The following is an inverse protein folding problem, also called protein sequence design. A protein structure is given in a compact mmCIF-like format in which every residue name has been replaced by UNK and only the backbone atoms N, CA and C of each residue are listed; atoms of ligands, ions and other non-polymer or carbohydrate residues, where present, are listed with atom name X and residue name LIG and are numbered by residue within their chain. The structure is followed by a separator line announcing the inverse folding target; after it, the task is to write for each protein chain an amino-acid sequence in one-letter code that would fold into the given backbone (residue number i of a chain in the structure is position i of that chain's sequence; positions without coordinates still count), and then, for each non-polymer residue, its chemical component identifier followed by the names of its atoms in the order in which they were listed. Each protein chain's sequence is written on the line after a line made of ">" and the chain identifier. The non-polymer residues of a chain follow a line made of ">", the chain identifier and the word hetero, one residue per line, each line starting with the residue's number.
data_IF_182524728249
#
_entry.id   IF_182524728249
#
_cell.length_a   1.000
_cell.length_b   1.000
_cell.length_c   1.000
_cell.angle_alpha   90.00
_cell.angle_beta   90.00
_cell.angle_gamma   90.00
#
_symmetry.space_group_name_H-M   'P 1'
#
loop_
_entity.id
_entity.type
_entity.pdbx_description
1 polymer ?
#
# COMPACT_ATOMS: atom_id res chain seq x y z
N UNK A 1 -1.49 -22.92 -14.36
CA UNK A 1 -0.87 -21.77 -14.12
C UNK A 1 -2.01 -20.90 -13.55
N UNK A 2 -1.32 -19.52 -12.61
CA UNK A 2 -1.94 -18.63 -11.84
C UNK A 2 -2.44 -17.71 -12.64
N UNK A 3 -3.51 -16.75 -12.05
CA UNK A 3 -3.90 -15.42 -12.89
C UNK A 3 -2.70 -14.82 -12.52
N UNK A 4 -2.28 -14.83 -12.32
CA UNK A 4 -1.27 -13.73 -11.36
C UNK A 4 -0.66 -13.55 -13.23
N UNK A 5 0.03 -14.45 -13.53
CA UNK A 5 1.08 -15.04 -14.40
C UNK A 5 0.59 -14.13 -15.42
N UNK A 6 -1.14 -14.48 -15.92
CA UNK A 6 -1.91 -14.40 -16.73
C UNK A 6 -2.17 -13.19 -17.36
N UNK A 7 -2.73 -12.55 -15.96
CA UNK A 7 -2.39 -10.22 -16.35
C UNK A 7 -1.33 -9.95 -16.39
N UNK A 8 0.30 -10.41 -16.27
CA UNK A 8 1.21 -10.09 -16.62
C UNK A 8 1.26 -9.93 -18.40
N UNK A 9 0.51 -10.43 -18.86
CA UNK A 9 0.70 -10.27 -20.79
C UNK A 9 -0.19 -8.88 -21.06
N UNK A 10 -0.78 -7.91 -20.00
CA UNK A 10 -0.83 -7.07 -19.86
C UNK A 10 0.06 -5.63 -18.80
N UNK A 11 0.88 -6.42 -18.49
CA UNK A 11 1.99 -5.65 -17.67
C UNK A 11 2.47 -4.45 -18.56
N UNK A 12 2.98 -3.16 -18.10
CA UNK A 12 3.24 -2.15 -18.53
C UNK A 12 4.82 -2.72 -19.26
N UNK A 13 5.64 -3.52 -18.17
CA UNK A 13 7.13 -3.70 -18.71
C UNK A 13 6.98 -4.90 -20.01
N UNK A 14 7.07 -4.33 -20.71
CA UNK A 14 7.67 -5.41 -22.50
C UNK A 14 8.36 -6.56 -21.76
N UNK A 15 9.37 -6.44 -21.08
CA UNK A 15 9.80 -7.41 -20.87
C UNK A 15 9.39 -9.01 -20.01
N UNK A 16 8.44 -8.96 -19.19
CA UNK A 16 7.27 -9.52 -18.15
C UNK A 16 6.41 -10.02 -19.80
N UNK A 17 6.20 -8.95 -20.15
CA UNK A 17 4.61 -9.06 -21.03
C UNK A 17 4.97 -10.68 -22.15
N UNK A 18 6.18 -9.90 -22.65
CA UNK A 18 6.67 -10.97 -23.82
C UNK A 18 6.85 -12.31 -23.13
N UNK A 19 7.37 -12.35 -21.76
CA UNK A 19 7.65 -13.39 -21.23
C UNK A 19 6.58 -14.14 -21.02
N UNK A 20 5.62 -13.27 -20.37
CA UNK A 20 4.49 -14.32 -19.98
C UNK A 20 3.46 -14.54 -21.15
N UNK A 21 3.98 -14.26 -22.60
CA UNK A 21 3.36 -14.72 -23.88
C UNK A 21 3.66 -15.82 -24.40
N UNK A 22 4.85 -15.73 -24.03
CA UNK A 22 5.85 -17.15 -24.10
C UNK A 22 5.54 -17.96 -23.66
N UNK A 23 5.31 -18.21 -22.04
CA UNK A 23 4.74 -19.03 -21.66
C UNK A 23 3.03 -19.79 -21.46
N UNK A 24 2.58 -18.73 -22.12
CA UNK A 24 0.79 -19.11 -22.33
C UNK A 24 0.81 -19.97 -23.82
N UNK A 25 1.93 -19.32 -24.96
CA UNK A 25 2.11 -20.25 -26.13
C UNK A 25 2.42 -21.85 -26.22
N UNK A 26 3.95 -21.75 -25.41
CA UNK A 26 4.01 -22.98 -25.12
C UNK A 26 2.96 -24.18 -24.50
N UNK A 27 1.94 -23.86 -24.39
CA UNK A 27 0.25 -24.66 -23.88
C UNK A 27 0.48 -24.36 -22.63
N UNK A 28 -0.74 -24.38 -22.11
CA UNK A 28 -0.79 -24.17 -20.22
C UNK A 28 -1.84 -24.64 -19.80
N UNK A 29 -2.11 -25.03 -18.38
CA UNK A 29 -3.39 -25.72 -18.46
C UNK A 29 -3.46 -24.65 -17.13
N UNK A 30 -4.98 -24.26 -16.75
CA UNK A 30 -5.71 -22.98 -16.17
C UNK A 30 -6.47 -23.71 -15.76
N UNK A 31 -7.42 -23.36 -14.25
CA UNK A 31 -8.58 -23.83 -14.02
C UNK A 31 -9.69 -22.34 -14.41
N UNK A 32 -10.73 -23.36 -14.55
CA UNK A 32 -11.96 -22.47 -14.35
C UNK A 32 -12.20 -21.10 -13.63
N UNK A 33 -11.36 -21.13 -12.32
CA UNK A 33 -11.75 -20.90 -11.39
C UNK A 33 -10.34 -19.44 -11.80
N UNK A 34 -9.27 -19.33 -12.23
CA UNK A 34 -8.16 -18.66 -12.99
C UNK A 34 -9.00 -17.87 -13.91
N UNK A 35 -9.34 -18.52 -14.80
CA UNK A 35 -10.04 -17.80 -15.72
C UNK A 35 -11.05 -16.71 -15.29
N UNK A 36 -11.94 -16.96 -14.23
CA UNK A 36 -12.74 -15.72 -13.79
C UNK A 36 -12.45 -14.82 -12.77
N UNK A 37 -11.38 -15.71 -11.97
CA UNK A 37 -10.13 -14.39 -11.50
C UNK A 37 -9.63 -13.42 -12.56
N UNK A 38 -8.86 -13.76 -13.43
CA UNK A 38 -8.33 -13.13 -14.34
C UNK A 38 -9.51 -11.99 -14.87
N UNK A 39 -10.89 -12.48 -15.14
CA UNK A 39 -11.87 -11.54 -16.36
C UNK A 39 -12.16 -10.35 -14.85
N UNK A 40 -12.84 -10.81 -13.46
CA UNK A 40 -12.59 -10.44 -12.93
C UNK A 40 -11.90 -8.98 -12.67
N UNK A 41 -10.58 -9.30 -12.72
CA UNK A 41 -9.53 -8.51 -12.35
C UNK A 41 -9.44 -7.06 -13.68
N UNK A 42 -9.44 -7.76 -15.14
CA UNK A 42 -9.59 -7.36 -16.13
C UNK A 42 -10.71 -6.14 -16.07
N UNK A 43 -12.09 -6.43 -15.59
CA UNK A 43 -13.28 -5.73 -15.71
C UNK A 43 -13.15 -4.87 -14.26
N UNK A 44 -12.73 -4.87 -12.76
CA UNK A 44 -13.12 -4.31 -11.89
C UNK A 44 -12.02 -3.87 -11.23
N UNK A 45 -10.68 -3.85 -11.73
CA UNK A 45 -9.48 -3.23 -11.67
C UNK A 45 -8.97 -2.34 -12.56
N UNK A 46 -9.07 -3.43 -13.79
CA UNK A 46 -7.91 -2.48 -15.13
C UNK A 46 -9.16 -1.40 -15.96
N UNK A 47 -10.39 -2.05 -15.48
CA UNK A 47 -11.97 -0.94 -16.19
C UNK A 47 -12.25 -1.30 -17.67
N UNK A 48 -11.30 -2.35 -18.19
CA UNK A 48 -11.80 -2.44 -19.30
C UNK A 48 -12.88 -3.40 -19.81
N UNK A 49 -13.36 -2.59 -21.55
CA UNK A 49 -14.27 -2.93 -21.66
C UNK A 49 -14.66 -4.38 -22.37
N UNK A 50 -16.20 -4.56 -21.96
CA UNK A 50 -16.14 -6.46 -22.22
C UNK A 50 -15.68 -6.65 -24.01
N UNK A 51 -15.69 -5.72 -24.66
CA UNK A 51 -14.97 -6.65 -26.42
C UNK A 51 -13.40 -6.27 -26.03
N UNK A 52 -12.69 -5.80 -25.06
CA UNK A 52 -11.00 -5.79 -25.15
C UNK A 52 -11.06 -7.29 -24.48
N UNK A 53 -11.95 -7.23 -23.06
CA UNK A 53 -12.18 -8.80 -22.30
C UNK A 53 -11.97 -9.92 -23.08
N UNK A 54 -12.72 -9.83 -23.98
CA UNK A 54 -13.39 -11.06 -24.94
C UNK A 54 -12.17 -11.30 -26.10
N UNK A 55 -11.55 -10.07 -26.20
CA UNK A 55 -10.61 -10.74 -26.91
C UNK A 55 -9.25 -11.37 -25.69
N UNK A 56 -8.80 -10.74 -24.60
CA UNK A 56 -8.10 -10.83 -24.01
C UNK A 56 -8.24 -13.03 -23.69
N UNK A 57 -9.39 -12.87 -23.19
CA UNK A 57 -10.15 -14.26 -22.95
C UNK A 57 -10.01 -15.36 -23.56
N UNK A 58 -10.32 -15.09 -25.55
CA UNK A 58 -10.03 -15.82 -26.24
C UNK A 58 -8.43 -16.19 -26.74
N UNK A 59 -7.73 -15.21 -26.55
CA UNK A 59 -6.63 -15.02 -27.01
C UNK A 59 -5.82 -15.81 -25.64
N UNK A 60 -6.25 -16.44 -24.46
CA UNK A 60 -5.87 -17.19 -23.48
C UNK A 60 -6.15 -18.56 -23.90
N UNK A 61 -7.60 -18.48 -24.23
CA UNK A 61 -8.17 -20.01 -24.61
C UNK A 61 -7.41 -20.86 -25.71
N UNK A 62 -6.63 -20.02 -27.05
CA UNK A 62 -6.36 -20.39 -27.72
C UNK A 62 -5.14 -21.37 -27.57
N UNK A 63 -4.23 -20.63 -26.48
CA UNK A 63 -3.37 -21.70 -25.34
C UNK A 63 -3.18 -22.27 -24.29
N UNK A 64 -4.61 -22.27 -23.85
CA UNK A 64 -4.58 -22.83 -22.51
C UNK A 64 -6.12 -23.93 -22.43
N UNK A 65 -5.32 -24.70 -21.72
CA UNK A 65 -6.58 -26.01 -21.71
C UNK A 65 -7.22 -25.67 -20.28
N UNK A 66 -8.37 -25.86 -20.25
CA UNK A 66 -9.03 -26.17 -18.56
C UNK A 66 -8.97 -27.47 -17.73
N UNK A 67 -8.85 -27.38 -16.68
CA UNK A 67 -8.55 -28.60 -15.78
C UNK A 67 -9.63 -27.83 -14.60
N UNK A 68 -10.70 -29.26 -14.47
CA UNK A 68 -12.01 -29.37 -13.50
C UNK A 68 -11.25 -29.10 -11.72
N UNK A 69 -11.86 -28.28 -10.95
CA UNK A 69 -11.49 -28.50 -9.55
C UNK A 69 -12.32 -29.61 -8.86
N UNK A 70 -12.23 -30.69 -8.42
CA UNK A 70 -12.82 -31.54 -8.19
C UNK A 70 -13.14 -31.71 -6.41
N UNK A 71 -13.38 -32.60 -5.44
CA UNK A 71 -13.56 -32.57 -4.54
C UNK A 71 -12.15 -33.23 -3.82
N UNK A 72 -11.94 -34.01 -4.67
CA UNK A 72 -9.99 -34.10 -4.51
C UNK A 72 -9.34 -33.25 -4.46
N UNK A 73 -9.73 -32.35 -5.41
CA UNK A 73 -8.54 -31.18 -5.38
C UNK A 73 -8.73 -30.66 -3.81
N UNK A 74 -9.78 -30.60 -3.49
CA UNK A 74 -9.99 -29.46 -2.69
C UNK A 74 -9.85 -30.08 -1.32
N UNK A 75 -9.90 -31.29 -1.44
CA UNK A 75 -8.91 -31.74 0.14
C UNK A 75 -8.01 -32.20 -0.06
N UNK A 76 -6.99 -31.84 -1.26
CA UNK A 76 -5.13 -32.04 -1.29
C UNK A 76 -5.21 -30.45 -1.09
N UNK A 77 -6.05 -29.66 -1.09
CA UNK A 77 -5.52 -28.19 -1.09
C UNK A 77 -5.77 -27.98 0.24
N UNK A 78 -6.48 -28.20 1.47
CA UNK A 78 -6.71 -28.46 2.45
C UNK A 78 -5.68 -28.79 3.75
N UNK A 79 -5.16 -29.98 2.44
CA UNK A 79 -4.01 -30.69 3.42
C UNK A 79 -2.80 -30.30 3.19
N UNK A 80 -2.64 -29.11 2.12
CA UNK A 80 -1.20 -28.50 1.27
C UNK A 80 -1.29 -27.12 2.28
N UNK A 81 -2.70 -26.33 2.36
CA UNK A 81 -2.71 -25.28 2.89
C UNK A 81 -2.09 -25.10 4.67
N UNK A 82 -2.46 -26.21 5.45
CA UNK A 82 -2.11 -26.71 6.32
C UNK A 82 -0.39 -27.02 6.75
N UNK A 83 -0.15 -27.77 5.72
CA UNK A 83 1.56 -28.06 6.29
C UNK A 83 2.32 -26.92 5.64
N UNK A 84 2.07 -26.17 4.77
CA UNK A 84 3.03 -25.58 4.01
C UNK A 84 2.65 -23.54 4.43
N UNK A 85 1.52 -23.88 4.88
CA UNK A 85 1.09 -22.39 5.58
C UNK A 85 0.90 -21.41 4.41
N UNK A 86 0.45 -22.20 3.04
CA UNK A 86 -0.34 -21.32 2.27
C UNK A 86 -1.57 -20.62 2.40
N UNK A 87 -2.25 -19.94 2.05
CA UNK A 87 -3.53 -19.40 1.63
C UNK A 87 -4.18 -20.52 1.08
N UNK A 88 -5.25 -20.45 0.73
CA UNK A 88 -6.46 -21.56 0.69
C UNK A 88 -5.69 -21.41 -0.95
N UNK A 89 -6.27 -20.48 -1.73
CA UNK A 89 -6.11 -20.49 -2.88
C UNK A 89 -4.69 -20.95 -3.24
N UNK A 90 -3.95 -20.03 -2.78
CA UNK A 90 -2.59 -20.89 -3.14
C UNK A 90 -2.44 -22.35 -3.56
N UNK A 91 -2.69 -23.18 -1.94
CA UNK A 91 -2.72 -24.42 -2.09
C UNK A 91 -3.99 -25.62 -3.12
N UNK A 92 -4.90 -24.48 -3.64
CA UNK A 92 -5.59 -24.86 -4.37
C UNK A 92 -4.97 -24.98 -5.73
N UNK A 93 -4.16 -23.96 -6.04
CA UNK A 93 -3.73 -23.75 -7.30
C UNK A 93 -2.27 -24.99 -7.68
N UNK A 94 -1.77 -25.35 -6.13
CA UNK A 94 -0.97 -26.59 -6.42
C UNK A 94 -1.66 -28.21 -6.41
N UNK A 95 -3.04 -27.99 -5.39
CA UNK A 95 -3.40 -29.43 -5.80
C UNK A 95 -4.39 -29.77 -7.24
N UNK A 96 -4.82 -28.63 -8.00
CA UNK A 96 -4.87 -28.65 -9.16
C UNK A 96 -3.53 -28.98 -10.00
N UNK A 97 -2.47 -28.42 -10.16
CA UNK A 97 -1.53 -28.84 -10.78
C UNK A 97 -1.24 -30.53 -10.56
N UNK A 98 -0.98 -30.73 -9.30
CA UNK A 98 -0.64 -32.09 -9.20
C UNK A 98 -1.46 -32.89 -9.53
N UNK A 99 -2.92 -32.62 -9.15
CA UNK A 99 -3.81 -33.26 -10.08
C UNK A 99 -4.09 -33.70 -11.23
N UNK A 100 -3.88 -32.59 -12.39
CA UNK A 100 -3.57 -32.43 -13.50
C UNK A 100 -2.55 -32.99 -14.38
N UNK A 101 -1.07 -33.73 -13.38
CA UNK A 101 0.12 -34.15 -13.44
C UNK A 101 1.19 -33.08 -13.93
N UNK A 102 1.16 -31.66 -13.51
CA UNK A 102 2.02 -30.75 -13.83
C UNK A 102 2.85 -30.79 -12.81
N UNK A 103 4.17 -31.03 -13.65
CA UNK A 103 5.77 -30.82 -12.60
C UNK A 103 5.85 -29.58 -12.35
N UNK A 104 5.60 -28.32 -13.17
CA UNK A 104 5.82 -27.40 -12.48
C UNK A 104 4.16 -26.01 -12.58
N UNK A 105 3.95 -25.71 -11.30
CA UNK A 105 3.10 -24.59 -10.85
C UNK A 105 3.59 -22.88 -11.42
N UNK A 106 3.23 -22.35 -12.53
CA UNK A 106 4.03 -21.25 -12.83
C UNK A 106 2.90 -19.75 -12.05
N UNK A 107 3.49 -18.46 -11.30
CA UNK A 107 3.15 -18.06 -10.10
C UNK A 107 3.83 -16.91 -10.55
N UNK A 108 3.52 -15.53 -10.54
CA UNK A 108 3.95 -14.57 -10.41
C UNK A 108 4.02 -13.84 -8.51
N UNK A 109 3.20 -14.71 -7.71
CA UNK A 109 3.05 -14.41 -6.38
C UNK A 109 3.46 -15.34 -5.23
N UNK A 110 3.80 -16.50 -6.10
CA UNK A 110 4.27 -17.55 -5.17
C UNK A 110 5.75 -17.69 -5.27
N UNK A 111 6.88 -18.05 -3.66
CA UNK A 111 7.78 -17.72 -4.45
C UNK A 111 8.56 -19.03 -3.16
N UNK A 112 9.30 -19.92 -3.42
CA UNK A 112 9.95 -21.12 -2.75
C UNK A 112 9.17 -22.38 -2.86
N UNK A 113 9.93 -23.15 -3.56
CA UNK A 113 10.17 -24.47 -3.27
C UNK A 113 8.92 -25.68 -3.74
N UNK A 114 9.05 -27.07 -4.26
CA UNK A 114 8.12 -27.77 -4.58
C UNK A 114 7.94 -28.11 -3.25
N UNK A 115 6.21 -28.44 -3.83
CA UNK A 115 4.76 -28.98 -2.81
C UNK A 115 4.62 -29.95 -3.36
N UNK A 116 4.52 -31.37 -2.57
CA UNK A 116 4.38 -32.46 -2.66
C UNK A 116 5.35 -33.12 -4.01
N UNK A 117 4.65 -32.58 -5.14
CA UNK A 117 5.26 -32.97 -7.07
C UNK A 117 5.18 -31.97 -7.96
N UNK A 118 4.98 -31.14 -7.57
CA UNK A 118 4.74 -29.65 -8.38
C UNK A 118 6.09 -28.49 -7.60
N UNK A 119 6.65 -28.43 -8.71
CA UNK A 119 7.47 -27.12 -8.63
C UNK A 119 7.32 -25.99 -8.88
N UNK A 120 6.87 -25.05 -7.75
CA UNK A 120 6.10 -23.65 -7.78
C UNK A 120 8.00 -22.99 -8.65
N UNK A 121 7.30 -22.32 -9.97
CA UNK A 121 8.03 -21.32 -10.41
C UNK A 121 7.31 -20.13 -10.87
N UNK A 122 8.32 -19.10 -10.22
CA UNK A 122 7.94 -17.71 -10.50
C UNK A 122 8.96 -17.17 -11.78
N UNK A 123 8.87 -17.40 -12.87
CA UNK A 123 9.75 -17.00 -14.39
C UNK A 123 10.15 -15.33 -13.55
N UNK A 124 9.04 -14.52 -13.73
CA UNK A 124 9.82 -13.09 -13.30
C UNK A 124 10.42 -12.83 -13.00
N UNK A 125 10.59 -13.64 -11.29
CA UNK A 125 11.99 -13.37 -10.64
C UNK A 125 13.27 -14.09 -11.34
N UNK A 126 14.39 -13.68 -11.49
CA UNK A 126 15.56 -14.12 -12.37
C UNK A 126 16.29 -15.01 -11.78
N UNK A 127 15.79 -16.19 -12.54
CA UNK A 127 16.02 -17.52 -12.45
C UNK A 127 17.38 -17.33 -11.31
N UNK A 128 17.19 -18.43 -10.51
CA UNK A 128 18.68 -18.97 -9.34
C UNK A 128 18.57 -20.55 -9.83
N UNK A 129 19.32 -20.47 -11.25
CA UNK A 129 19.41 -21.91 -11.63
C UNK A 129 21.08 -22.00 -11.61
N UNK A 130 21.85 -22.53 -10.74
CA UNK A 130 23.20 -23.85 -11.12
C UNK A 130 24.55 -23.35 -11.36
N UNK A 131 24.34 -21.42 -11.68
CA UNK A 131 25.76 -21.00 -11.92
C UNK A 131 26.37 -20.74 -10.62
N UNK A 132 27.75 -20.78 -10.38
CA UNK A 132 28.76 -20.47 -9.47
C UNK A 132 28.57 -18.92 -9.73
N UNK A 133 28.23 -18.41 -8.44
CA UNK A 133 27.89 -16.93 -8.60
C UNK A 133 28.30 -16.04 -9.74
N UNK A 134 27.53 -15.64 -10.15
CA UNK A 134 27.77 -14.50 -11.45
C UNK A 134 27.68 -13.53 -10.70
N UNK A 135 28.26 -13.13 -10.24
CA UNK A 135 28.54 -11.60 -10.06
C UNK A 135 27.82 -10.26 -10.02
N UNK A 136 26.34 -10.35 -9.66
CA UNK A 136 25.03 -9.54 -10.36
C UNK A 136 25.93 -7.73 -10.61
N UNK A 137 25.84 -8.15 -11.65
CA UNK A 137 26.39 -6.95 -12.29
C UNK A 137 26.22 -5.76 -11.28
N UNK A 138 26.89 -5.34 -10.79
CA UNK A 138 26.76 -4.36 -9.92
C UNK A 138 25.93 -2.65 -10.50
N UNK A 139 24.69 -2.62 -10.00
CA UNK A 139 24.27 -1.71 -10.84
C UNK A 139 24.84 -0.40 -10.74
N UNK A 140 25.08 0.21 -12.05
CA UNK A 140 25.84 1.34 -12.00
C UNK A 140 26.01 2.32 -11.21
N UNK A 141 26.78 3.25 -10.62
CA UNK A 141 26.22 4.31 -9.39
C UNK A 141 25.01 5.35 -9.98
N UNK A 142 25.20 5.45 -11.67
CA UNK A 142 23.98 6.34 -11.95
C UNK A 142 22.23 5.28 -12.23
N UNK A 143 22.45 4.12 -12.11
CA UNK A 143 21.41 3.31 -12.23
C UNK A 143 20.82 3.27 -10.59
N UNK A 144 21.71 3.16 -9.60
CA UNK A 144 21.33 3.04 -8.08
C UNK A 144 20.56 4.36 -7.72
N UNK A 145 21.34 5.76 -8.52
CA UNK A 145 20.82 6.55 -8.15
C UNK A 145 19.33 6.90 -8.89
N UNK A 146 18.96 6.65 -10.29
CA UNK A 146 18.00 6.70 -10.58
C UNK A 146 16.86 5.71 -10.02
N UNK A 147 17.16 4.39 -9.61
CA UNK A 147 16.20 3.71 -9.08
C UNK A 147 15.96 4.23 -7.67
N UNK A 148 16.95 4.62 -6.64
CA UNK A 148 16.03 5.48 -5.37
C UNK A 148 15.23 6.83 -5.43
N UNK A 149 15.66 7.47 -7.01
CA UNK A 149 14.61 8.69 -7.30
C UNK A 149 13.21 8.32 -7.40
N UNK A 150 13.37 7.13 -8.01
CA UNK A 150 11.97 6.36 -8.56
C UNK A 150 11.32 5.51 -7.12
N UNK A 151 11.78 5.39 -6.21
CA UNK A 151 11.06 4.39 -5.12
C UNK A 151 10.12 5.35 -4.27
N UNK A 152 8.81 4.51 -3.95
CA UNK A 152 8.20 5.44 -3.38
C UNK A 152 8.54 5.94 -2.37
N UNK A 153 9.35 5.19 -1.38
CA UNK A 153 9.54 5.84 0.09
C UNK A 153 10.58 7.04 -0.36
N UNK A 154 11.56 7.51 -1.00
CA UNK A 154 11.90 8.52 -1.89
C UNK A 154 10.68 9.88 -1.94
N UNK A 155 10.07 9.14 -2.78
CA UNK A 155 9.39 9.82 -3.49
C UNK A 155 7.90 10.66 -2.04
N UNK A 156 7.62 10.00 -1.32
CA UNK A 156 6.61 9.98 -0.67
C UNK A 156 7.18 11.12 0.38
N UNK A 157 8.65 10.88 0.96
CA UNK A 157 9.43 11.34 1.93
C UNK A 157 9.60 13.12 1.19
N UNK A 158 10.03 13.09 -0.11
CA UNK A 158 9.84 14.46 -0.89
C UNK A 158 8.33 15.13 -0.95
N UNK A 159 7.57 14.23 -1.40
CA UNK A 159 6.51 15.17 -1.58
C UNK A 159 5.34 15.38 0.21
N UNK A 160 6.19 14.40 1.36
CA UNK A 160 5.86 15.29 2.57
C UNK A 160 6.78 16.90 2.88
N UNK A 161 8.17 16.67 2.35
CA UNK A 161 9.27 17.63 2.08
C UNK A 161 8.70 19.37 1.70
N UNK A 162 7.96 19.19 0.17
CA UNK A 162 7.46 19.70 -0.02
C UNK A 162 6.20 20.50 0.46
N UNK A 163 5.06 19.47 0.92
CA UNK A 163 3.89 20.20 1.56
C UNK A 163 4.03 20.50 2.87
N UNK A 164 5.36 20.25 3.91
CA UNK A 164 5.97 21.34 4.67
C UNK A 164 6.12 22.24 4.09
N UNK A 165 7.25 22.78 2.92
CA UNK A 165 7.39 23.67 2.99
C UNK A 165 6.50 24.91 1.67
N UNK A 166 5.47 24.41 1.78
CA UNK A 166 4.03 24.92 0.97
C UNK A 166 3.41 25.38 2.20
N UNK A 167 3.43 24.88 3.26
CA UNK A 167 2.74 24.86 4.73
C UNK A 167 3.49 26.01 5.34
N UNK A 168 4.34 26.23 5.51
CA UNK A 168 5.33 26.96 6.07
C UNK A 168 5.13 28.16 5.24
N UNK A 169 5.44 28.25 4.33
CA UNK A 169 5.40 29.21 3.26
C UNK A 169 4.25 30.16 3.45
N UNK A 170 2.80 29.46 3.16
CA UNK A 170 1.49 30.18 3.15
C UNK A 170 1.02 30.45 4.59
N UNK A 171 1.36 29.54 5.80
CA UNK A 171 1.51 30.12 7.66
C UNK A 171 2.36 30.57 8.09
N UNK A 172 3.13 31.84 7.11
CA UNK A 172 4.33 32.21 8.12
C UNK A 172 3.93 33.13 8.73
N UNK A 173 2.66 33.94 8.78
CA UNK A 173 2.82 34.96 8.68
C UNK A 173 2.02 34.99 10.49
N UNK A 174 1.04 33.80 10.75
CA UNK A 174 0.50 32.90 11.51
C UNK A 174 1.79 32.29 12.73
N UNK A 175 3.19 31.97 12.06
CA UNK A 175 3.80 31.26 13.15
C UNK A 175 3.77 30.04 14.00
N UNK A 176 2.60 28.94 13.26
CA UNK A 176 2.91 27.95 13.58
C UNK A 176 3.12 26.42 12.57
N UNK A 177 3.43 25.76 13.17
CA UNK A 177 3.64 24.13 12.64
C UNK A 177 2.64 23.51 11.79
N UNK A 178 2.88 22.72 11.20
CA UNK A 178 1.48 21.68 10.89
C UNK A 178 1.84 21.09 12.18
N UNK A 179 2.39 20.45 13.16
CA UNK A 179 2.04 19.31 14.89
C UNK A 179 1.83 20.46 15.52
N UNK A 180 1.87 21.75 15.68
CA UNK A 180 1.39 22.49 16.31
C UNK A 180 0.02 23.04 15.95
N UNK A 181 -0.13 23.02 14.87
CA UNK A 181 -1.89 23.23 13.95
C UNK A 181 -2.44 21.73 14.68
N UNK A 182 -2.21 20.31 14.09
CA UNK A 182 -2.86 19.17 14.43
C UNK A 182 -2.99 19.15 16.39
N UNK A 183 -2.22 19.81 16.88
CA UNK A 183 -2.73 19.86 18.35
C UNK A 183 -3.73 20.50 18.57
N UNK A 184 -3.44 21.89 17.96
CA UNK A 184 -4.21 22.99 18.21
C UNK A 184 -6.26 22.35 17.95
N UNK A 185 -6.12 21.88 16.54
CA UNK A 185 -7.38 21.59 16.08
C UNK A 185 -8.03 19.76 16.40
N UNK A 186 -7.38 18.91 17.21
CA UNK A 186 -7.72 18.20 18.24
C UNK A 186 -8.48 18.78 19.13
N UNK A 187 -7.45 19.51 20.01
CA UNK A 187 -7.65 20.17 21.25
C UNK A 187 -9.19 21.08 21.07
N UNK A 188 -9.38 21.80 20.27
CA UNK A 188 -10.75 22.60 19.67
C UNK A 188 -11.96 21.98 19.37
N UNK A 189 -11.57 20.12 18.46
CA UNK A 189 -12.95 19.17 18.79
C UNK A 189 -13.03 18.41 19.69
N UNK A 190 -12.37 18.19 20.55
CA UNK A 190 -11.76 17.36 22.04
C UNK A 190 -11.04 18.06 23.13
N UNK A 191 -11.93 19.19 23.57
CA UNK A 191 -11.48 19.50 24.64
C UNK A 191 -11.11 18.78 26.12
N UNK A 192 -9.78 19.13 27.00
CA UNK A 192 -10.14 18.10 28.11
C UNK A 192 -9.12 16.77 27.94
N UNK A 193 -8.36 16.90 26.99
CA UNK A 193 -7.37 15.90 26.18
C UNK A 193 -6.34 15.23 26.96
N UNK A 194 -6.24 14.35 27.91
CA UNK A 194 -4.90 13.87 28.56
C UNK A 194 -3.38 13.60 27.04
N UNK A 195 -2.81 13.94 27.52
CA UNK A 195 -1.59 13.95 26.46
C UNK A 195 -1.26 12.72 26.02
N UNK A 196 -1.48 11.40 26.41
CA UNK A 196 -1.46 9.85 25.67
C UNK A 196 -2.60 9.92 24.63
N UNK A 197 -3.80 10.37 25.06
CA UNK A 197 -5.01 10.45 23.77
C UNK A 197 -4.69 11.31 22.87
N UNK A 198 -4.06 12.63 23.58
CA UNK A 198 -3.63 13.47 22.51
C UNK A 198 -2.74 12.85 21.25
N UNK A 199 -1.56 12.11 21.89
CA UNK A 199 -0.35 11.85 20.81
C UNK A 199 -0.86 10.81 20.01
N UNK A 200 -1.98 9.97 20.28
CA UNK A 200 -2.48 9.02 19.29
C UNK A 200 -3.57 9.25 18.23
N UNK A 201 -3.92 10.65 18.96
CA UNK A 201 -5.12 11.03 18.53
C UNK A 201 -4.33 12.26 17.03
N UNK A 202 -2.81 12.32 17.13
CA UNK A 202 -2.50 13.09 15.85
C UNK A 202 -1.33 12.38 15.14
N UNK A 203 -1.13 11.17 15.67
CA UNK A 203 -0.57 9.96 14.94
C UNK A 203 1.20 10.35 15.53
N UNK A 204 1.27 10.93 16.71
CA UNK A 204 3.03 11.49 17.24
C UNK A 204 3.14 10.63 18.73
N UNK A 205 4.29 10.60 18.50
CA UNK A 205 5.13 9.46 20.36
C UNK A 205 4.77 11.09 20.99
N UNK A 206 4.77 10.09 22.32
CA UNK A 206 4.58 11.21 23.64
C UNK A 206 5.82 12.38 23.95
N UNK A 207 7.09 12.22 23.56
CA UNK A 207 8.33 13.20 23.93
C UNK A 207 7.67 13.91 22.22
N UNK A 208 7.51 14.22 21.12
CA UNK A 208 7.51 15.05 20.26
C UNK A 208 5.96 15.99 20.58
N UNK A 209 5.04 14.88 21.18
CA UNK A 209 3.55 15.19 21.12
C UNK A 209 3.84 16.77 22.92
N UNK A 210 4.46 15.76 23.96
CA UNK A 210 5.05 16.63 24.78
C UNK A 210 6.33 18.10 24.68
N UNK A 211 6.84 18.35 23.24
CA UNK A 211 7.26 19.27 22.96
C UNK A 211 6.41 20.72 22.03
N UNK A 212 5.76 20.13 21.78
CA UNK A 212 4.24 20.44 21.06
C UNK A 212 3.24 21.42 21.94
N UNK A 213 3.36 20.73 22.81
CA UNK A 213 1.92 20.96 24.00
C UNK A 213 3.34 22.24 24.90
N UNK A 214 4.27 21.67 25.01
CA UNK A 214 4.96 22.95 25.95
C UNK A 214 4.96 24.23 25.17
N UNK A 215 5.83 24.41 23.80
CA UNK A 215 5.83 25.26 22.91
C UNK A 215 4.26 26.11 22.44
N UNK A 216 3.29 25.42 22.38
CA UNK A 216 1.76 25.87 22.39
C UNK A 216 1.46 26.71 23.89
N UNK A 217 1.84 26.01 25.10
CA UNK A 217 1.50 26.43 26.32
C UNK A 217 2.06 27.89 27.11
N UNK A 218 3.60 28.02 26.38
CA UNK A 218 4.48 29.09 26.34
C UNK A 218 3.86 30.25 25.56
N UNK A 219 3.58 30.20 24.41
CA UNK A 219 2.80 30.58 23.44
C UNK A 219 1.09 31.11 24.47
N UNK A 220 0.95 30.50 25.54
CA UNK A 220 -0.61 31.23 26.14
C UNK A 220 -1.67 30.38 25.06
N UNK A 221 -1.66 29.51 24.39
CA UNK A 221 -2.41 28.83 23.03
C UNK A 221 -2.89 27.88 23.68
N UNK A 222 -2.64 26.88 24.73
CA UNK A 222 -3.51 26.11 25.26
C UNK A 222 -2.89 26.25 26.99
N UNK A 223 -4.15 25.94 27.80
CA UNK A 223 -3.63 25.13 29.38
C UNK A 223 -3.63 24.24 29.65
N UNK A 224 -3.13 23.34 30.67
CA UNK A 224 -2.40 22.24 30.79
C UNK A 224 -3.55 22.38 32.77
N UNK A 225 -4.17 21.55 33.16
CA UNK A 225 -5.17 21.22 34.17
C UNK A 225 -5.31 19.74 35.32
N UNK A 226 -4.86 20.00 36.43
CA UNK A 226 -5.30 18.97 36.49
C UNK A 226 -6.43 17.75 36.05
N UNK A 227 -6.61 16.71 35.88
CA UNK A 227 -7.76 16.50 35.21
C UNK A 227 -8.29 15.71 36.71
N UNK A 228 -10.16 15.75 36.42
CA UNK A 228 -10.69 14.54 37.29
C UNK A 228 -10.52 13.94 37.75
N UNK A 229 -9.94 13.18 37.17
CA UNK A 229 -9.38 11.92 36.81
C UNK A 229 -8.27 11.54 37.97
N UNK A 230 -8.18 10.89 38.74
CA UNK A 230 -6.58 10.37 40.05
C UNK A 230 -5.43 10.36 39.75
N UNK A 231 -5.07 10.42 37.63
CA UNK A 231 -4.09 10.64 37.02
C UNK A 231 -3.47 10.96 36.04
N UNK A 232 -4.17 12.07 35.66
CA UNK A 232 -4.07 13.37 34.36
C UNK A 232 -3.77 14.56 34.30
N UNK A 233 -3.00 15.09 33.80
CA UNK A 233 -3.08 16.25 33.20
C UNK A 233 -3.95 16.17 32.16
N UNK A 234 -4.74 17.45 32.20
CA UNK A 234 -5.95 17.76 31.06
C UNK A 234 -5.44 18.85 29.79
N UNK A 235 -5.67 18.98 29.02
CA UNK A 235 -5.51 20.17 27.88
C UNK A 235 -6.36 20.43 27.23
N UNK A 236 -6.21 22.09 26.98
CA UNK A 236 -7.66 22.28 26.50
C UNK A 236 -6.93 24.30 25.61
N UNK A 237 -7.95 24.64 24.95
CA UNK A 237 -7.56 25.69 24.55
C UNK A 237 -8.06 26.92 24.93
N UNK A 238 -6.78 28.10 24.71
CA UNK A 238 -6.96 29.45 25.55
C UNK A 238 -8.05 30.25 24.62
N UNK A 239 -8.53 31.09 24.83
CA UNK A 239 -9.14 32.35 23.55
C UNK A 239 -8.40 32.21 22.90
N UNK A 240 -6.87 32.80 22.92
CA UNK A 240 -5.65 33.06 22.22
C UNK A 240 -5.95 31.61 20.99
N UNK A 241 -5.52 30.86 21.53
CA UNK A 241 -5.77 29.70 20.79
C UNK A 241 -6.65 29.36 19.86
N UNK A 242 -7.80 29.86 20.15
CA UNK A 242 -9.40 29.81 19.24
C UNK A 242 -8.83 30.74 18.24
N UNK A 243 -8.48 31.94 18.47
CA UNK A 243 -8.59 32.77 17.30
C UNK A 243 -7.29 32.45 16.55
N UNK A 244 -6.43 31.87 17.23
CA UNK A 244 -4.99 31.56 16.22
C UNK A 244 -5.61 30.57 15.32
N UNK A 245 -6.04 29.49 15.68
CA UNK A 245 -6.81 28.75 14.79
C UNK A 245 -7.73 28.74 13.68
N UNK A 246 -8.62 30.28 14.33
CA UNK A 246 -9.34 30.48 13.31
C UNK A 246 -9.03 31.56 12.12
N UNK A 247 -7.28 32.37 12.50
CA UNK A 247 -6.60 33.00 11.27
C UNK A 247 -5.86 31.90 10.68
N UNK A 248 -5.35 30.16 11.23
CA UNK A 248 -4.63 29.20 10.29
C UNK A 248 -5.69 29.24 8.83
N UNK A 249 -7.13 28.94 9.12
CA UNK A 249 -7.78 28.27 7.93
C UNK A 249 -7.85 28.90 6.51
N UNK A 250 -7.62 29.80 6.65
CA UNK A 250 -7.61 30.64 5.45
C UNK A 250 -6.20 30.48 5.04
N UNK A 251 -4.46 30.37 5.71
CA UNK A 251 -3.51 29.71 4.85
C UNK A 251 -3.74 28.14 4.93
N UNK A 252 -4.47 27.62 5.60
CA UNK A 252 -4.31 26.20 5.21
C UNK A 252 -4.90 25.77 3.99
N UNK A 253 -6.30 26.50 3.47
CA UNK A 253 -6.86 26.15 2.32
C UNK A 253 -6.22 26.73 1.38
N UNK A 254 -5.38 27.58 1.32
CA UNK A 254 -4.03 28.51 0.30
C UNK A 254 -2.76 27.18 0.24
N UNK A 255 -2.40 26.84 1.25
CA UNK A 255 -1.36 25.54 1.05
C UNK A 255 -1.68 24.40 0.59
N UNK A 256 -3.25 23.84 0.76
CA UNK A 256 -3.77 22.93 0.27
C UNK A 256 -4.28 22.87 -1.36
N UNK A 257 -4.36 24.05 -1.79
CA UNK A 257 -4.87 24.57 -3.41
C UNK A 257 -3.41 24.49 -3.83
N UNK A 258 -2.36 24.91 -3.20
CA UNK A 258 -1.20 24.91 -3.87
C UNK A 258 -0.47 23.58 -4.05
N UNK A 259 -0.56 22.32 -3.26
CA UNK A 259 -0.20 21.29 -3.25
C UNK A 259 -1.11 20.66 -4.17
N UNK A 260 -2.05 20.65 -4.59
CA UNK A 260 -3.48 20.31 -5.23
C UNK A 260 -3.46 20.43 -6.64
N UNK A 261 -2.32 21.73 -6.90
CA UNK A 261 -3.44 22.55 -8.13
C UNK A 261 -2.30 22.18 -9.22
N UNK A 262 -1.47 20.86 -9.40
CA UNK A 262 -0.73 20.21 -10.06
C UNK A 262 -1.46 18.85 -10.39
N UNK A 263 -2.31 18.59 -9.65
CA UNK A 263 -3.46 17.01 -10.21
C UNK A 263 -4.90 17.91 -10.20
N UNK A 264 -5.53 16.95 -11.79
CA UNK A 264 -7.26 17.12 -11.92
C UNK A 264 -7.78 16.54 -10.55
N UNK A 265 -9.04 17.17 -10.69
CA UNK A 265 -10.03 16.40 -9.15
C UNK A 265 -10.17 14.75 -9.49
N UNK A 266 -10.04 14.26 -10.58
CA UNK A 266 -9.93 12.81 -10.25
C UNK A 266 -8.27 11.85 -9.68
N UNK A 267 -7.43 12.91 -10.23
CA UNK A 267 -6.03 12.33 -9.49
C UNK A 267 -5.86 12.77 -8.01
N UNK A 268 -6.49 13.87 -7.58
CA UNK A 268 -6.82 14.37 -5.95
C UNK A 268 -7.53 13.20 -5.09
N UNK A 269 -8.49 12.83 -5.94
CA UNK A 269 -9.34 11.90 -5.12
C UNK A 269 -8.83 10.56 -5.18
N UNK A 270 -7.85 10.03 -5.84
CA UNK A 270 -6.83 8.81 -6.16
C UNK A 270 -5.65 9.02 -5.34
N UNK A 271 -5.30 9.88 -5.06
CA UNK A 271 -3.96 10.34 -4.38
C UNK A 271 -4.37 10.22 -2.89
N UNK A 272 -5.17 10.81 -2.07
CA UNK A 272 -6.32 10.49 -1.04
C UNK A 272 -7.02 9.54 -0.81
N UNK A 273 -7.64 8.39 -2.05
CA UNK A 273 -7.39 7.26 -1.93
C UNK A 273 -6.35 6.12 -1.43
N UNK A 274 -5.56 6.38 -2.22
CA UNK A 274 -4.46 5.09 -2.13
C UNK A 274 -3.41 6.00 -0.59
N UNK A 275 -3.42 7.11 0.00
CA UNK A 275 -2.65 7.27 1.10
C UNK A 275 -3.58 7.03 2.50
N UNK A 276 -4.84 6.44 2.67
CA UNK A 276 -5.55 6.14 3.35
C UNK A 276 -5.83 4.55 3.30
N UNK A 277 -5.56 3.81 2.12
CA UNK A 277 -5.17 2.75 1.90
C UNK A 277 -4.09 2.39 2.39
N UNK A 278 -3.29 3.08 1.76
CA UNK A 278 -1.60 2.57 2.31
C UNK A 278 -1.38 2.65 4.10
N UNK A 279 -2.22 3.69 5.14
CA UNK A 279 -2.20 3.77 6.34
C UNK A 279 -3.53 3.11 7.06
N UNK A 280 -4.16 2.60 6.21
CA UNK A 280 -5.11 1.86 7.03
C UNK A 280 -4.63 0.44 6.92
N UNK A 281 -4.07 -0.25 5.91
CA UNK A 281 -3.80 -1.64 5.83
C UNK A 281 -2.02 -2.16 6.54
N UNK A 282 -1.37 -0.58 6.77
CA UNK A 282 0.16 -1.00 6.94
C UNK A 282 0.32 -0.05 8.60
N UNK A 283 -0.70 0.22 9.43
CA UNK A 283 -0.99 0.84 10.55
C UNK A 283 -0.68 0.11 11.71
N UNK A 284 -0.21 -1.11 11.71
CA UNK A 284 0.34 -2.05 12.55
C UNK A 284 1.67 -2.15 11.95
N UNK A 285 2.33 -1.15 11.03
CA UNK A 285 4.14 -1.50 11.04
C UNK A 285 4.67 0.06 11.40
N UNK A 286 3.44 1.11 11.73
CA UNK A 286 4.09 1.83 12.31
C UNK A 286 4.28 2.02 13.89
N UNK A 287 5.11 3.14 13.88
CA UNK A 287 5.90 3.07 15.50
C UNK A 287 5.64 3.58 16.49
N UNK A 288 4.25 4.40 16.19
CA UNK A 288 3.50 5.29 16.88
C UNK A 288 2.24 5.11 16.74
N UNK A 289 1.42 3.96 16.87
CA UNK A 289 0.22 4.01 16.93
C UNK A 289 -0.59 5.51 16.92
N UNK A 290 -1.42 5.20 15.30
CA UNK A 290 -2.58 6.14 14.92
C UNK A 290 -4.26 5.97 15.59
N UNK A 291 -4.63 6.59 16.53
CA UNK A 291 -6.41 6.22 16.50
C UNK A 291 -6.76 7.72 16.70
N UNK A 292 -8.44 7.75 15.76
CA UNK A 292 -8.74 8.91 15.85
C UNK A 292 -9.66 9.07 16.77
N UNK A 293 -9.81 10.26 17.48
CA UNK A 293 -10.87 9.87 17.93
C UNK A 293 -12.41 9.89 17.41
#
# INVERSE_FOLDING_TARGET
>A
MDSSVLLLLLDGDAAKADLAERIVREGVIVTAQVMAETIQVLQSVLGMRWDEIDECVESIRMYASTHSVTNTTLDAARTIARQSGLDFAAALLVAAAAEAGCATLYSARLHDVAIANVSVNNPFVAARASAAPAQAKQKSPRERLALLYARPGFLLRRAHQISAAIFEGACCGVGITPGQLSVLTVLNACPRLDQATLSRAIGLDKVTTSHLVRALEARGLLTRSPADSRRGVSMELTAEGNVLLDRVEPCLDSAYEMLMSVLNATEQAQLVTVLNRLNERLEDRARTPFRPL
#
